data_IF_463393410210
#
_entry.id   IF_463393410210
#
_cell.length_a   1.000
_cell.length_b   1.000
_cell.length_c   1.000
_cell.angle_alpha   90.00
_cell.angle_beta   90.00
_cell.angle_gamma   90.00
#
_symmetry.space_group_name_H-M   'P 1'
#
loop_
_entity.id
_entity.type
_entity.pdbx_description
1 polymer ?
#
# COMPACT_ATOMS: atom_id res chain seq x y z
N UNK A 1 -1.95 -1.51 -4.39
CA UNK A 1 -0.87 -0.11 -4.06
C UNK A 1 0.58 -1.79 -4.06
N UNK A 2 1.22 -1.79 -4.88
CA UNK A 2 2.26 -2.86 -5.41
C UNK A 2 3.91 -1.92 -4.75
N UNK A 3 4.62 -3.19 -4.50
CA UNK A 3 6.09 -2.54 -4.13
C UNK A 3 6.57 -3.98 -4.52
N UNK A 4 8.10 -3.06 -5.01
CA UNK A 4 8.88 -4.19 -5.30
C UNK A 4 10.26 -3.77 -4.22
N UNK A 5 10.38 -5.24 -3.65
CA UNK A 5 11.41 -5.05 -2.56
C UNK A 5 12.65 -5.28 -2.85
N UNK A 6 13.70 -5.01 -2.57
CA UNK A 6 15.40 -5.48 -2.56
C UNK A 6 15.70 -6.32 -1.80
N UNK A 7 15.45 -7.73 -1.54
CA UNK A 7 15.94 -8.94 -0.46
C UNK A 7 16.85 -9.67 -0.99
N UNK A 8 18.49 -8.82 -0.34
CA UNK A 8 19.50 -9.53 -0.31
C UNK A 8 19.66 -10.60 -0.03
N UNK A 9 20.27 -11.15 -1.75
CA UNK A 9 20.10 -12.88 -2.12
C UNK A 9 19.43 -13.91 -2.42
N UNK A 10 18.37 -12.51 -2.65
CA UNK A 10 16.99 -13.01 -3.51
C UNK A 10 17.32 -13.48 -4.99
N UNK A 11 17.17 -14.13 -6.10
CA UNK A 11 16.86 -14.22 -7.74
C UNK A 11 15.65 -14.06 -7.89
N UNK A 12 14.80 -13.96 -7.17
CA UNK A 12 13.12 -14.37 -7.64
C UNK A 12 12.84 -12.77 -7.57
N UNK A 13 11.39 -12.61 -8.31
CA UNK A 13 10.67 -11.42 -8.23
C UNK A 13 9.92 -11.12 -6.42
N UNK A 14 10.31 -10.26 -6.45
CA UNK A 14 10.13 -9.82 -4.89
C UNK A 14 9.16 -8.39 -4.71
N UNK A 15 7.91 -8.55 -5.80
CA UNK A 15 6.94 -7.76 -5.67
C UNK A 15 5.97 -8.32 -5.00
N UNK A 16 5.29 -7.41 -4.16
CA UNK A 16 4.43 -7.41 -2.80
C UNK A 16 2.99 -6.55 -3.49
N UNK A 17 2.21 -7.30 -3.23
CA UNK A 17 0.85 -6.18 -3.88
C UNK A 17 -0.11 -6.46 -2.76
N UNK A 18 -0.48 -4.98 -2.30
CA UNK A 18 -1.58 -5.25 -1.33
C UNK A 18 -3.07 -4.25 -1.89
N UNK A 19 -4.35 -4.76 -1.44
CA UNK A 19 -5.44 -4.25 -2.11
C UNK A 19 -5.82 -3.36 -0.72
N UNK A 20 -6.68 -2.22 -0.71
CA UNK A 20 -7.27 -1.44 0.53
C UNK A 20 -8.59 -0.70 -0.77
N UNK A 21 -10.06 -1.01 0.01
CA UNK A 21 -10.75 -0.67 -0.21
C UNK A 21 -11.38 0.37 0.35
N UNK A 22 -11.93 1.08 -0.37
CA UNK A 22 -11.90 2.40 0.80
C UNK A 22 -13.39 3.07 -0.10
N UNK A 23 -14.86 3.81 0.89
CA UNK A 23 -16.21 4.22 0.25
C UNK A 23 -16.13 5.12 -0.83
N UNK A 24 -15.07 6.17 -0.59
CA UNK A 24 -14.68 7.37 -1.39
C UNK A 24 -13.18 7.98 -1.41
N UNK A 25 -12.98 8.70 -1.96
CA UNK A 25 -11.70 9.64 -2.11
C UNK A 25 -11.06 9.81 -0.52
N UNK A 26 -12.20 10.55 -0.32
CA UNK A 26 -12.27 11.40 1.00
C UNK A 26 -12.24 11.06 2.19
N UNK A 27 -12.75 9.84 2.92
CA UNK A 27 -12.38 8.90 3.78
C UNK A 27 -11.04 8.16 3.35
N UNK A 28 -10.54 7.50 2.21
CA UNK A 28 -9.61 7.13 1.81
C UNK A 28 -8.43 8.07 2.30
N UNK A 29 -8.29 9.68 2.10
CA UNK A 29 -7.21 10.57 2.39
C UNK A 29 -7.30 10.73 3.95
N UNK A 30 -8.36 10.74 4.18
CA UNK A 30 -8.94 11.06 6.31
C UNK A 30 -8.28 9.86 6.73
N UNK A 31 -8.46 8.50 6.48
CA UNK A 31 -7.65 7.35 6.75
C UNK A 31 -6.69 7.14 6.79
N UNK A 32 -5.82 7.44 5.92
CA UNK A 32 -4.00 7.67 5.50
C UNK A 32 -3.54 8.86 6.39
N UNK A 33 -3.90 9.89 6.43
CA UNK A 33 -3.73 10.87 7.33
C UNK A 33 -4.01 10.25 9.03
N UNK A 34 -4.90 9.96 8.97
CA UNK A 34 -4.76 9.48 10.75
C UNK A 34 -3.89 8.36 11.05
N UNK A 35 -3.54 7.97 9.78
CA UNK A 35 -2.12 6.58 10.08
C UNK A 35 -1.09 7.28 10.34
N UNK A 36 -0.74 8.00 10.06
CA UNK A 36 0.45 8.59 10.35
C UNK A 36 0.45 9.46 11.73
N UNK A 37 -0.64 9.53 12.53
CA UNK A 37 -0.94 9.78 13.90
C UNK A 37 -0.70 8.51 14.76
N UNK A 38 -0.85 7.51 13.91
CA UNK A 38 -0.88 6.28 15.34
C UNK A 38 0.76 6.16 15.75
N UNK A 39 0.74 5.86 17.21
CA UNK A 39 2.03 5.85 17.47
C UNK A 39 2.51 4.59 16.87
N UNK A 40 3.78 4.75 16.75
CA UNK A 40 4.63 3.54 16.11
C UNK A 40 4.78 3.29 14.43
N UNK A 41 3.96 4.11 14.24
CA UNK A 41 3.95 4.77 12.55
C UNK A 41 5.19 4.67 11.81
N UNK A 42 5.53 6.04 12.79
CA UNK A 42 7.25 6.47 12.02
C UNK A 42 8.04 5.71 12.41
N UNK A 43 7.86 4.51 13.33
CA UNK A 43 9.22 3.57 13.08
C UNK A 43 9.02 2.63 12.26
N UNK A 44 8.22 1.92 12.00
CA UNK A 44 7.53 1.29 10.80
C UNK A 44 8.21 1.73 9.42
N UNK A 45 7.56 3.04 9.80
CA UNK A 45 7.94 3.61 7.81
C UNK A 45 9.53 3.91 7.99
N UNK A 46 10.30 3.89 8.93
CA UNK A 46 11.62 4.43 9.34
C UNK A 46 12.44 2.72 8.38
N UNK A 47 12.57 1.81 9.13
CA UNK A 47 12.47 0.65 8.54
C UNK A 47 12.17 -0.20 7.38
N UNK A 48 10.96 -0.40 7.01
CA UNK A 48 10.32 -0.38 5.91
C UNK A 48 10.89 0.31 4.52
N UNK A 49 10.35 1.44 4.85
CA UNK A 49 10.85 2.32 3.23
C UNK A 49 12.25 2.09 2.68
N UNK A 50 13.40 1.55 3.25
CA UNK A 50 14.38 1.63 3.13
C UNK A 50 14.52 0.21 1.99
N UNK A 51 13.84 -0.52 2.19
CA UNK A 51 13.65 -2.12 1.41
C UNK A 51 12.68 -1.71 0.45
N UNK A 52 12.07 -0.82 0.03
CA UNK A 52 11.27 -0.47 -1.09
C UNK A 52 12.05 0.31 -2.15
N UNK A 53 12.07 -0.65 -3.72
CA UNK A 53 12.73 -0.26 -4.79
C UNK A 53 11.80 0.33 -5.52
N UNK A 54 10.92 0.41 -5.91
CA UNK A 54 9.56 0.55 -6.74
C UNK A 54 8.36 0.96 -6.45
N UNK A 55 7.43 1.71 -6.03
CA UNK A 55 6.50 2.07 -5.48
C UNK A 55 5.25 2.07 -6.38
N UNK A 56 4.38 1.26 -6.77
CA UNK A 56 3.11 1.57 -7.51
C UNK A 56 2.02 1.68 -7.09
N UNK A 57 0.65 2.53 -7.22
CA UNK A 57 -0.59 2.50 -6.82
C UNK A 57 -1.38 2.75 -7.56
N UNK A 58 -2.28 2.23 -8.19
CA UNK A 58 -3.82 2.33 -8.85
C UNK A 58 -4.69 2.73 -8.10
N UNK A 59 -5.72 3.43 -8.45
CA UNK A 59 -7.34 3.52 -8.35
C UNK A 59 -8.28 2.85 -9.25
N UNK A 60 -8.82 2.04 -8.50
CA UNK A 60 -9.67 0.94 -9.54
C UNK A 60 -10.91 1.50 -8.84
N UNK A 61 -11.71 1.40 -10.10
CA UNK A 61 -13.71 1.67 -9.53
C UNK A 61 -14.05 0.28 -9.87
N UNK A 62 -14.56 -0.47 -9.14
CA UNK A 62 -15.49 -1.84 -9.63
C UNK A 62 -16.35 -1.61 -10.45
N UNK A 63 -16.64 -1.93 -11.36
CA UNK A 63 -17.87 -1.97 -12.46
C UNK A 63 -19.07 -2.93 -11.49
N UNK A 64 -20.28 -2.34 -12.14
CA UNK A 64 -21.17 -2.94 -11.40
C UNK A 64 -21.71 -4.65 -11.02
N UNK A 65 -20.86 -5.29 -12.47
CA UNK A 65 -21.19 -7.04 -12.17
C UNK A 65 -20.27 -7.24 -11.39
N UNK A 66 -19.19 -6.54 -10.47
CA UNK A 66 -17.96 -6.78 -9.60
C UNK A 66 -19.07 -7.46 -8.71
N UNK A 67 -18.65 -8.40 -8.00
CA UNK A 67 -19.14 -9.23 -7.01
C UNK A 67 -18.49 -8.38 -5.48
N UNK A 68 -17.44 -7.58 -5.98
CA UNK A 68 -16.77 -6.83 -4.54
C UNK A 68 -17.49 -5.41 -4.76
N UNK A 69 -18.71 -5.22 -4.65
CA UNK A 69 -19.59 -3.79 -4.39
C UNK A 69 -19.95 -4.08 -3.07
#
# INVERSE_FOLDING_TARGET
MGCRLDIPGSSLISSVWLFLAYKDLQTREDIRNAAWHKHGWEELVYYTVPLIQEMESRIMIPLKTSPLQ
#
